data_IF_228021610465
#
_entry.id   IF_228021610465
#
_cell.length_a   1.000
_cell.length_b   1.000
_cell.length_c   1.000
_cell.angle_alpha   90.00
_cell.angle_beta   90.00
_cell.angle_gamma   90.00
#
_symmetry.space_group_name_H-M   'P 1'
#
loop_
_entity.id
_entity.type
_entity.pdbx_description
1 polymer ?
#
# COMPACT_ATOMS: atom_id res chain seq x y z
N UNK A 1 -0.61 16.09 11.60
CA UNK A 1 -1.73 15.80 10.05
C UNK A 1 -1.44 14.02 10.08
N UNK A 2 -2.10 13.25 9.94
CA UNK A 2 -2.15 12.23 9.84
C UNK A 2 -2.22 11.61 8.93
N UNK A 3 -0.80 10.41 8.11
CA UNK A 3 -0.55 10.02 6.94
C UNK A 3 -0.76 8.60 6.75
N UNK A 4 -1.30 8.16 6.28
CA UNK A 4 -1.64 6.03 6.17
C UNK A 4 -0.43 5.59 5.59
N UNK A 5 0.18 4.43 5.31
CA UNK A 5 0.77 4.12 4.24
C UNK A 5 0.89 2.50 4.58
N UNK A 6 0.68 1.65 3.18
CA UNK A 6 0.45 0.64 3.39
C UNK A 6 1.87 -0.65 2.73
N UNK A 7 1.76 -1.32 2.93
CA UNK A 7 3.52 -2.18 2.92
C UNK A 7 3.67 -3.49 2.30
N UNK A 8 4.11 -3.74 1.51
CA UNK A 8 3.75 -4.78 0.28
C UNK A 8 3.75 -6.08 0.87
N UNK A 9 4.59 -6.36 2.03
CA UNK A 9 5.35 -7.89 2.38
C UNK A 9 4.36 -8.79 3.20
N UNK A 10 2.70 -8.22 3.66
CA UNK A 10 2.33 -8.71 4.87
C UNK A 10 1.00 -8.61 4.48
N UNK A 11 0.46 -7.95 3.42
CA UNK A 11 -0.72 -8.36 3.33
C UNK A 11 -1.48 -7.21 4.78
N UNK A 12 -0.72 -6.97 5.85
CA UNK A 12 -1.52 -7.05 6.99
C UNK A 12 -0.83 -5.34 7.76
N UNK A 13 0.26 -4.25 7.03
CA UNK A 13 0.85 -3.34 7.86
C UNK A 13 0.17 -1.62 7.03
N UNK A 14 -0.48 -1.32 8.42
CA UNK A 14 -0.75 -0.02 8.01
C UNK A 14 0.07 1.37 9.15
N UNK A 15 0.42 1.87 8.84
CA UNK A 15 1.65 2.93 9.65
C UNK A 15 0.77 4.12 9.15
N UNK A 16 0.17 4.56 10.44
CA UNK A 16 -0.72 6.32 11.16
C UNK A 16 0.35 6.74 11.68
N UNK A 17 0.95 8.23 10.82
CA UNK A 17 2.13 9.25 11.13
C UNK A 17 1.33 10.35 11.61
N UNK A 18 1.94 11.00 12.17
CA UNK A 18 1.59 12.69 12.08
C UNK A 18 2.77 13.26 11.04
N UNK A 19 3.49 12.41 10.57
CA UNK A 19 4.40 13.02 9.99
C UNK A 19 4.84 11.99 7.85
N UNK A 20 5.01 12.47 7.31
CA UNK A 20 5.04 11.38 6.24
C UNK A 20 6.69 11.13 6.05
N UNK A 21 7.28 11.54 6.37
CA UNK A 21 9.06 11.15 6.17
C UNK A 21 8.99 10.42 7.64
N UNK A 22 8.77 10.19 8.40
CA UNK A 22 8.06 9.40 9.63
C UNK A 22 7.74 7.81 9.32
N UNK A 23 6.53 7.97 8.57
CA UNK A 23 5.76 6.90 8.03
C UNK A 23 6.48 5.94 6.96
N UNK A 24 6.89 6.80 5.80
CA UNK A 24 7.88 6.05 5.21
C UNK A 24 9.24 5.41 5.64
N UNK A 25 9.99 6.13 6.17
CA UNK A 25 11.55 5.25 7.19
C UNK A 25 10.68 3.97 7.66
N UNK A 26 9.79 4.43 8.09
CA UNK A 26 9.52 3.48 9.60
C UNK A 26 8.45 2.15 8.62
N UNK A 27 7.89 2.13 7.52
CA UNK A 27 7.51 1.29 6.39
C UNK A 27 8.82 0.82 5.90
N UNK A 28 10.17 1.22 5.79
CA UNK A 28 11.33 0.64 5.13
C UNK A 28 12.02 0.17 6.19
N UNK A 29 11.91 0.55 7.65
CA UNK A 29 12.78 -0.26 8.36
C UNK A 29 11.56 -1.34 8.38
N UNK A 30 10.62 -1.37 8.97
CA UNK A 30 9.97 -2.79 8.80
C UNK A 30 9.80 -3.98 7.48
N UNK A 31 9.94 -2.60 6.58
CA UNK A 31 10.45 -3.81 4.97
C UNK A 31 11.39 -4.74 5.53
N UNK A 32 12.42 -3.90 5.59
CA UNK A 32 13.84 -4.67 6.05
C UNK A 32 14.00 -5.64 7.14
N UNK A 33 13.51 -5.07 7.58
CA UNK A 33 12.63 -6.18 9.03
C UNK A 33 12.31 -7.26 8.87
N UNK A 34 11.18 -7.08 7.89
CA UNK A 34 10.61 -8.41 7.94
C UNK A 34 11.24 -9.37 6.64
N UNK A 35 11.89 -8.98 5.47
CA UNK A 35 12.86 -9.44 4.25
C UNK A 35 13.95 -10.05 5.19
N UNK A 36 14.52 -9.25 6.20
CA UNK A 36 15.26 -10.06 7.10
C UNK A 36 15.15 -10.68 7.63
N UNK A 37 13.79 -11.09 7.99
CA UNK A 37 13.38 -12.61 8.68
C UNK A 37 12.75 -13.08 7.89
N UNK A 38 12.22 -13.06 6.50
CA UNK A 38 12.49 -14.14 5.53
C UNK A 38 13.44 -14.78 5.00
N UNK A 39 14.67 -14.88 4.83
CA UNK A 39 15.64 -15.53 4.77
C UNK A 39 15.79 -16.50 5.75
N UNK A 40 16.32 -17.66 5.58
CA UNK A 40 16.59 -18.83 6.10
C UNK A 40 17.81 -19.02 6.95
N UNK A 41 18.43 -17.61 6.65
CA UNK A 41 19.77 -17.96 7.68
C UNK A 41 19.54 -16.25 9.06
N UNK A 42 17.96 -15.83 9.41
CA UNK A 42 18.43 -14.83 10.07
C UNK A 42 17.98 -15.59 11.55
N UNK A 43 19.06 -14.83 12.41
CA UNK A 43 18.55 -15.48 14.38
C UNK A 43 17.58 -14.65 14.64
N UNK A 44 16.80 -14.26 14.21
CA UNK A 44 15.63 -12.81 15.17
C UNK A 44 14.15 -13.55 14.98
N UNK A 45 14.33 -14.69 14.36
CA UNK A 45 12.54 -15.63 13.81
C UNK A 45 11.91 -15.40 15.24
N UNK A 46 12.26 -15.31 15.99
CA UNK A 46 11.19 -15.32 17.10
C UNK A 46 11.04 -14.89 18.59
N UNK A 47 11.82 -13.72 17.92
CA UNK A 47 11.72 -12.29 19.42
C UNK A 47 10.15 -11.49 19.34
N UNK A 48 9.34 -11.71 20.02
CA UNK A 48 8.22 -11.12 20.62
C UNK A 48 8.67 -9.55 20.62
N UNK A 49 9.65 -9.36 21.61
CA UNK A 49 10.11 -7.97 22.38
C UNK A 49 10.42 -7.25 20.74
N UNK A 50 11.16 -7.20 19.78
CA UNK A 50 11.42 -6.79 18.81
C UNK A 50 9.89 -5.86 17.70
N UNK A 51 8.45 -6.47 17.96
CA UNK A 51 7.60 -5.65 17.82
C UNK A 51 6.75 -5.17 18.73
N UNK A 52 7.22 -4.98 20.24
CA UNK A 52 6.76 -4.59 20.95
C UNK A 52 7.49 -3.35 21.44
N UNK A 53 9.02 -2.82 20.82
CA UNK A 53 9.87 -2.19 20.64
C UNK A 53 9.36 -0.98 19.73
N UNK A 54 9.46 -1.53 18.48
CA UNK A 54 8.73 -0.69 17.37
C UNK A 54 7.24 -0.32 17.44
N UNK A 55 6.70 -1.19 18.24
CA UNK A 55 5.02 -0.43 18.55
C UNK A 55 5.23 0.92 19.14
N UNK A 56 6.28 0.31 20.22
CA UNK A 56 6.27 1.75 21.43
C UNK A 56 7.29 2.65 20.94
N UNK A 57 8.25 2.86 19.88
CA UNK A 57 9.18 3.50 19.65
C UNK A 57 8.42 4.11 18.38
N UNK A 58 7.34 3.57 17.53
CA UNK A 58 6.69 3.92 16.77
C UNK A 58 5.35 5.15 17.60
N UNK A 59 4.77 4.44 18.68
CA UNK A 59 3.96 5.61 19.27
C UNK A 59 4.48 6.56 20.36
N UNK A 60 5.78 6.79 20.29
CA UNK A 60 6.35 7.96 20.65
C UNK A 60 6.88 8.75 19.58
N UNK A 61 7.50 8.21 18.19
CA UNK A 61 7.31 9.09 17.16
C UNK A 61 5.88 9.28 16.58
N UNK A 62 4.61 9.51 17.14
CA UNK A 62 3.17 9.41 16.84
C UNK A 62 3.02 8.72 15.48
N UNK A 63 3.39 7.57 15.43
CA UNK A 63 3.34 6.32 14.43
C UNK A 63 2.48 5.28 14.83
N UNK A 64 1.26 4.51 14.43
CA UNK A 64 0.25 3.97 15.31
C UNK A 64 0.42 2.91 14.06
N UNK A 65 0.18 1.57 14.53
CA UNK A 65 0.15 0.02 13.72
C UNK A 65 -0.89 -0.40 13.87
N UNK A 66 -1.48 -0.87 12.34
CA UNK A 66 -2.66 -1.69 12.38
C UNK A 66 -2.51 -2.29 11.85
N UNK A 67 -2.96 -4.09 12.15
CA UNK A 67 -2.79 -5.17 11.29
C UNK A 67 -4.68 -5.40 10.53
N UNK A 68 -4.24 -6.12 9.38
CA UNK A 68 -5.28 -6.35 8.45
C UNK A 68 -6.60 -6.29 8.69
N UNK A 69 -6.15 -7.43 10.23
CA UNK A 69 -7.68 -7.96 10.64
C UNK A 69 -8.50 -6.83 11.53
N UNK A 70 -7.98 -5.75 11.71
CA UNK A 70 -8.33 -4.53 12.60
C UNK A 70 -8.18 -3.60 12.10
N UNK A 71 -8.37 -3.25 11.24
CA UNK A 71 -9.27 -2.25 10.06
C UNK A 71 -10.54 -1.26 10.50
N UNK A 72 -11.24 -1.99 11.25
CA UNK A 72 -12.45 -1.91 11.17
C UNK A 72 -13.09 -0.91 12.14
N UNK A 73 -12.43 -0.86 13.36
CA UNK A 73 -13.68 -0.13 14.69
C UNK A 73 -13.09 1.13 15.58
N UNK A 74 -11.43 1.04 15.51
CA UNK A 74 -10.77 2.07 16.51
C UNK A 74 -10.20 3.17 16.09
N UNK A 75 -10.46 3.39 15.04
CA UNK A 75 -10.01 4.32 14.13
C UNK A 75 -10.96 5.79 14.23
N UNK A 76 -10.71 6.95 14.34
CA UNK A 76 -11.35 7.53 14.58
C UNK A 76 -11.57 8.56 12.98
N UNK A 77 -12.24 8.22 12.25
CA UNK A 77 -12.31 7.91 10.93
C UNK A 77 -12.37 9.86 10.39
N UNK A 78 -11.91 10.76 10.74
CA UNK A 78 -12.23 12.22 10.76
C UNK A 78 -10.84 12.60 10.74
N UNK A 79 -10.00 12.13 11.30
CA UNK A 79 -8.74 12.09 11.56
C UNK A 79 -7.69 12.43 10.35
N UNK A 80 -7.78 11.34 9.29
CA UNK A 80 -7.02 11.06 8.67
C UNK A 80 -7.26 11.80 7.59
N UNK A 81 -6.24 12.45 6.92
CA UNK A 81 -5.99 13.83 5.84
C UNK A 81 -5.65 13.12 4.51
N UNK A 82 -4.54 11.86 4.79
CA UNK A 82 -3.94 11.33 3.30
C UNK A 82 -3.65 9.64 3.60
N UNK A 83 -4.15 8.99 2.69
CA UNK A 83 -3.40 7.51 2.60
C UNK A 83 -2.31 7.89 2.06
N UNK A 84 -0.85 7.00 2.19
CA UNK A 84 -0.22 6.86 0.97
C UNK A 84 -0.10 5.01 0.58
N UNK A 85 0.35 4.89 -0.69
CA UNK A 85 0.65 3.15 -0.76
C UNK A 85 1.29 3.29 -2.19
N UNK A 86 2.20 2.40 -2.16
CA UNK A 86 3.40 1.79 -2.54
C UNK A 86 3.61 0.69 -3.12
N UNK A 87 3.29 0.15 -4.36
CA UNK A 87 3.38 -0.92 -5.10
C UNK A 87 2.62 -2.28 -4.23
N UNK A 88 1.76 -2.31 -3.57
CA UNK A 88 0.93 -3.34 -2.70
C UNK A 88 -0.77 -3.45 -2.86
N UNK A 89 -1.28 -2.79 -3.56
CA UNK A 89 -2.54 -2.57 -3.77
C UNK A 89 -2.70 -3.69 -5.02
N UNK A 90 -1.81 -3.87 -5.77
CA UNK A 90 -2.03 -5.24 -6.79
C UNK A 90 -1.67 -6.59 -6.02
N UNK A 91 -1.31 -6.84 -5.15
CA UNK A 91 -0.59 -7.93 -4.22
C UNK A 91 -2.13 -8.15 -3.37
N UNK A 92 -3.71 -7.64 -3.66
CA UNK A 92 -4.61 -7.51 -2.96
C UNK A 92 -5.60 -8.52 -3.78
N UNK A 93 -6.26 -9.58 -3.71
CA UNK A 93 -7.02 -10.28 -4.30
C UNK A 93 -8.35 -9.56 -4.69
N UNK A 94 -8.95 -8.66 -3.67
CA UNK A 94 -10.09 -7.73 -3.95
C UNK A 94 -9.25 -6.52 -4.09
N UNK A 95 -9.26 -5.34 -5.20
CA UNK A 95 -8.64 -4.03 -4.99
C UNK A 95 -9.99 -2.86 -4.76
N UNK A 96 -11.11 -3.36 -5.47
CA UNK A 96 -12.43 -2.46 -5.07
C UNK A 96 -12.71 -2.69 -3.38
N UNK A 97 -12.43 -3.89 -2.48
CA UNK A 97 -12.44 -3.48 -1.25
C UNK A 97 -11.15 -2.76 -0.35
N UNK A 98 -10.16 -3.00 -1.02
CA UNK A 98 -9.30 -1.97 -0.45
C UNK A 98 -9.72 -1.01 -0.90
N UNK A 99 -10.26 -0.33 -1.72
CA UNK A 99 -10.34 1.24 -2.49
C UNK A 99 -11.45 1.60 -1.62
N UNK A 100 -12.71 0.85 -1.02
CA UNK A 100 -13.72 0.90 -0.58
C UNK A 100 -12.89 1.12 1.53
N UNK A 101 -12.21 0.71 1.55
CA UNK A 101 -11.82 1.07 3.17
C UNK A 101 -10.99 1.73 2.96
N UNK A 102 -10.14 2.79 2.20
CA UNK A 102 -8.92 3.16 1.88
C UNK A 102 -9.86 4.72 1.92
N UNK A 103 -10.82 4.58 0.97
CA UNK A 103 -12.33 5.81 1.08
C UNK A 103 -12.82 5.82 2.43
N UNK A 104 -13.37 4.82 3.09
CA UNK A 104 -13.93 4.76 3.95
C UNK A 104 -12.89 5.44 5.45
N UNK A 105 -11.81 5.24 5.44
CA UNK A 105 -11.15 5.57 6.51
C UNK A 105 -10.85 7.12 6.92
N UNK A 106 -10.71 7.56 5.25
CA UNK A 106 -10.31 8.85 4.64
C UNK A 106 -11.71 9.99 5.36
N UNK A 107 -10.92 11.37 6.03
CA UNK A 107 -12.11 12.34 6.43
C UNK A 107 -12.41 12.87 4.60
N UNK A 108 -13.59 13.36 4.53
CA UNK A 108 -14.05 13.79 3.60
C UNK A 108 -12.92 15.62 3.04
N UNK A 109 -12.85 15.12 1.97
CA UNK A 109 -11.79 16.49 1.30
C UNK A 109 -10.07 15.66 1.76
N UNK A 110 -9.60 14.25 2.24
CA UNK A 110 -9.19 13.60 2.16
C UNK A 110 -8.27 13.34 0.88
N UNK A 111 -7.06 13.02 0.88
CA UNK A 111 -6.38 12.71 -0.32
C UNK A 111 -5.65 11.02 -0.34
N UNK A 112 -5.75 10.76 -1.11
CA UNK A 112 -4.60 9.39 -1.65
C UNK A 112 -4.14 9.35 -2.90
N UNK A 113 -2.75 8.94 -2.27
CA UNK A 113 -2.02 9.17 -2.93
C UNK A 113 -1.10 7.89 -3.44
N UNK A 114 -0.96 7.02 -4.39
CA UNK A 114 -0.19 5.79 -4.94
C UNK A 114 0.20 5.72 -6.01
N UNK A 115 1.76 5.19 -5.90
CA UNK A 115 2.46 4.75 -6.88
C UNK A 115 2.69 2.77 -7.06
N UNK A 116 1.99 2.64 -8.03
CA UNK A 116 1.58 1.81 -8.21
C UNK A 116 1.98 0.74 -9.87
N UNK A 117 1.74 -0.17 -9.97
CA UNK A 117 2.20 -1.19 -11.80
C UNK A 117 0.40 -0.89 -12.07
N UNK A 118 0.36 -0.56 -12.94
CA UNK A 118 -0.95 -0.47 -14.07
C UNK A 118 -0.32 -1.44 -15.30
N UNK A 119 -1.48 -2.13 -15.81
CA UNK A 119 -1.64 -2.71 -17.26
C UNK A 119 -1.84 -1.95 -18.00
N UNK A 120 -0.76 -1.85 -19.26
CA UNK A 120 -1.48 -1.44 -20.97
C UNK A 120 -1.56 -1.97 -21.89
N UNK A 121 -2.13 -3.57 -21.50
CA UNK A 121 -2.16 -4.80 -22.11
C UNK A 121 -2.88 -6.18 -21.05
N UNK A 122 -3.66 -6.55 -21.58
CA UNK A 122 -3.66 -7.70 -20.84
C UNK A 122 -1.84 -8.97 -21.02
N UNK A 123 -2.01 -9.45 -19.78
CA UNK A 123 -1.10 -10.83 -19.61
C UNK A 123 -1.79 -11.85 -20.47
N UNK A 124 -0.35 -12.44 -20.93
CA UNK A 124 -0.26 -14.21 -21.28
C UNK A 124 -0.55 -14.66 -20.25
N UNK A 125 -1.36 -15.79 -20.42
CA UNK A 125 -2.13 -16.54 -19.14
C UNK A 125 -0.31 -17.33 -18.49
N UNK A 126 0.77 -17.55 -18.89
CA UNK A 126 2.11 -18.20 -18.99
C UNK A 126 2.90 -16.82 -18.13
N UNK A 127 2.23 -15.31 -18.03
CA UNK A 127 2.84 -14.58 -17.14
C UNK A 127 2.21 -14.50 -15.76
N UNK A 128 0.40 -14.78 -16.04
CA UNK A 128 -0.41 -14.38 -14.61
C UNK A 128 0.12 -15.03 -13.72
N UNK A 129 1.08 -15.99 -13.72
CA UNK A 129 1.11 -17.03 -12.88
C UNK A 129 2.42 -17.29 -12.51
N UNK A 130 3.80 -16.31 -12.89
CA UNK A 130 5.12 -16.05 -12.39
C UNK A 130 5.06 -15.55 -10.90
N UNK A 131 5.49 -16.01 -10.42
CA UNK A 131 5.78 -15.96 -8.90
C UNK A 131 6.85 -14.51 -8.85
N UNK A 132 7.73 -14.49 -9.78
CA UNK A 132 8.61 -13.17 -9.57
C UNK A 132 7.90 -12.15 -10.50
N UNK A 133 7.16 -12.06 -11.22
CA UNK A 133 6.25 -11.07 -11.72
C UNK A 133 5.39 -10.74 -10.46
N UNK A 134 4.67 -11.26 -9.92
CA UNK A 134 4.09 -10.82 -8.65
C UNK A 134 5.12 -10.01 -7.43
N UNK A 135 5.74 -11.12 -7.33
CA UNK A 135 7.00 -10.21 -6.28
C UNK A 135 7.22 -8.66 -7.36
N UNK A 136 7.37 -8.15 -8.39
CA UNK A 136 7.23 -6.88 -9.23
C UNK A 136 5.51 -6.89 -9.18
N UNK A 137 4.80 -6.99 -8.74
CA UNK A 137 3.42 -5.89 -8.67
C UNK A 137 3.10 -6.00 -10.06
N UNK A 138 3.63 -6.88 -11.09
CA UNK A 138 3.40 -7.13 -12.72
C UNK A 138 1.72 -7.85 -12.64
N UNK A 139 1.98 -9.11 -12.30
CA UNK A 139 1.43 -10.18 -12.70
C UNK A 139 -0.71 -9.99 -11.79
N UNK A 140 -0.04 -9.54 -10.62
CA UNK A 140 -1.38 -8.64 -9.81
C UNK A 140 -2.03 -7.22 -10.42
N UNK A 141 -1.53 -6.90 -11.67
CA UNK A 141 -1.64 -5.70 -11.88
C UNK A 141 -3.12 -5.87 -12.92
N UNK A 142 -3.77 -4.77 -12.69
CA UNK A 142 -4.48 -4.41 -13.56
C UNK A 142 -5.02 -3.82 -14.77
N UNK A 143 -5.53 -3.80 -15.78
CA UNK A 143 -5.68 -2.88 -17.01
C UNK A 143 -5.98 -1.05 -16.50
N UNK A 144 -5.14 0.06 -17.01
CA UNK A 144 -4.94 1.24 -16.14
C UNK A 144 -6.63 1.54 -16.22
N UNK A 145 -7.25 1.18 -17.38
CA UNK A 145 -8.58 2.13 -17.11
C UNK A 145 -9.45 1.55 -16.63
N UNK A 146 -9.31 0.39 -15.95
CA UNK A 146 -10.07 -0.49 -14.98
C UNK A 146 -9.91 -0.15 -14.03
N UNK A 147 -8.65 0.08 -13.14
CA UNK A 147 -8.49 0.64 -12.03
C UNK A 147 -8.92 1.94 -11.93
N UNK A 148 -9.02 2.81 -12.98
CA UNK A 148 -9.14 4.23 -12.67
C UNK A 148 -10.43 4.19 -12.74
N UNK A 149 -11.28 3.12 -13.21
CA UNK A 149 -12.75 3.26 -13.15
C UNK A 149 -13.09 2.58 -11.81
N UNK A 150 -12.72 1.92 -11.18
CA UNK A 150 -12.41 1.36 -9.96
C UNK A 150 -12.36 2.45 -8.57
N UNK A 151 -11.62 3.43 -8.93
CA UNK A 151 -11.81 4.42 -8.11
C UNK A 151 -12.70 5.24 -8.23
N UNK A 152 -13.16 5.43 -9.11
CA UNK A 152 -14.35 6.52 -9.53
C UNK A 152 -15.55 6.02 -9.05
N UNK A 153 -15.76 4.30 -9.01
CA UNK A 153 -16.93 3.90 -8.95
C UNK A 153 -16.89 3.42 -7.10
N UNK A 154 -15.58 3.70 -6.35
CA UNK A 154 -15.34 3.69 -5.02
C UNK A 154 -16.01 4.91 -4.72
N UNK A 155 -16.06 6.43 -5.55
CA UNK A 155 -16.25 8.03 -5.24
C UNK A 155 -15.55 8.61 -5.07
N UNK A 156 -14.14 8.31 -5.58
CA UNK A 156 -12.90 8.97 -5.34
C UNK A 156 -13.29 10.33 -6.71
N UNK A 157 -12.80 11.17 -6.74
CA UNK A 157 -12.81 12.42 -7.34
C UNK A 157 -11.34 12.89 -7.55
N UNK A 158 -11.38 14.10 -9.06
CA UNK A 158 -10.02 14.55 -8.71
C UNK A 158 -8.90 13.72 -8.97
N UNK A 159 -8.76 12.79 -9.45
CA UNK A 159 -8.05 11.86 -10.27
C UNK A 159 -6.99 12.82 -10.75
N UNK A 160 -5.50 12.64 -10.37
CA UNK A 160 -4.69 13.44 -11.17
C UNK A 160 -3.44 12.35 -11.10
N UNK A 161 -2.26 12.31 -12.28
CA UNK A 161 -1.95 11.29 -12.62
C UNK A 161 -0.48 12.25 -12.55
N UNK A 162 0.53 11.81 -11.90
CA UNK A 162 1.62 12.51 -11.69
C UNK A 162 2.53 12.39 -12.24
N UNK A 163 2.74 11.26 -12.24
CA UNK A 163 3.65 9.96 -13.17
C UNK A 163 3.64 8.65 -14.02
N UNK A 164 4.42 8.81 -15.08
CA UNK A 164 4.38 7.33 -15.63
C UNK A 164 5.70 7.14 -16.26
N UNK A 165 6.04 6.06 -15.34
CA UNK A 165 7.05 5.44 -16.48
C UNK A 165 6.97 3.86 -16.84
N UNK A 166 7.54 3.33 -17.80
CA UNK A 166 7.65 1.81 -17.87
C UNK A 166 8.00 0.61 -16.59
N UNK A 167 7.65 -0.03 -16.53
CA UNK A 167 7.07 -0.90 -15.82
C UNK A 167 8.88 -2.16 -15.68
N UNK A 168 9.10 -3.09 -14.88
CA UNK A 168 9.99 -3.91 -15.16
C UNK A 168 10.10 -4.69 -16.43
N UNK A 169 7.88 -4.95 -17.28
CA UNK A 169 8.02 -5.57 -18.30
C UNK A 169 7.09 -4.70 -18.70
N UNK A 170 7.65 -3.44 -19.79
CA UNK A 170 7.39 -2.44 -21.15
C UNK A 170 6.60 -2.38 -21.40
N UNK A 171 6.23 -3.79 -21.92
CA UNK A 171 5.53 -3.98 -23.05
C UNK A 171 4.28 -3.76 -22.33
N UNK A 172 4.08 -4.23 -21.35
CA UNK A 172 2.79 -4.69 -20.89
C UNK A 172 2.47 -3.89 -19.22
N UNK A 173 3.11 -3.37 -18.88
CA UNK A 173 3.00 -2.81 -17.44
C UNK A 173 3.98 -1.52 -17.03
N UNK A 174 2.89 -0.24 -16.87
CA UNK A 174 3.05 0.76 -16.84
C UNK A 174 3.25 1.31 -15.03
N UNK A 175 4.43 2.14 -14.45
CA UNK A 175 4.47 2.77 -12.95
C UNK A 175 3.66 3.42 -13.07
N UNK A 176 2.62 3.93 -12.69
CA UNK A 176 2.16 5.06 -12.12
C UNK A 176 2.03 5.78 -10.87
N UNK A 177 2.27 7.43 -10.78
CA UNK A 177 2.19 8.01 -9.38
C UNK A 177 0.88 8.63 -9.61
N UNK A 178 -0.20 8.75 -8.73
CA UNK A 178 -1.27 9.36 -8.90
C UNK A 178 -2.06 9.89 -7.50
N UNK A 179 -2.60 11.16 -7.67
CA UNK A 179 -3.08 11.47 -6.19
C UNK A 179 -4.95 11.74 -6.91
N UNK A 180 -5.36 11.48 -5.77
CA UNK A 180 -6.83 11.32 -5.60
C UNK A 180 -7.56 11.72 -4.58
N UNK A 181 -8.62 12.42 -4.48
CA UNK A 181 -9.33 13.15 -2.91
C UNK A 181 -10.67 12.46 -3.10
N UNK A 182 -10.77 11.77 -1.68
CA UNK A 182 -12.72 11.37 -1.22
C UNK A 182 -13.36 13.03 -1.25
#
# INVERSE_FOLDING_TARGET
MFFVLVCSFLKSIIIFSKSAKLAILYSIIIWLYLVTKSSNTCPFKTRPTFHLLFHHLGQLAGVSWFGSERFSDDIHILLIKVVISNCVINLAPDKEKVFREVYRVLRAGGRLMVSDVVLVKSLPDELVNNEELLAGCISGAILKNDYLKLLKKTGFSKIIIHKETPAFLPEYGLSITYSTIK
#
